data_IF_617281684793
#
_entry.id   IF_617281684793
#
_cell.length_a   1.000
_cell.length_b   1.000
_cell.length_c   1.000
_cell.angle_alpha   90.00
_cell.angle_beta   90.00
_cell.angle_gamma   90.00
#
_symmetry.space_group_name_H-M   'P 1'
#
loop_
_entity.id
_entity.type
_entity.pdbx_description
1 polymer ?
#
# COMPACT_ATOMS: atom_id res chain seq x y z
N UNK A 1 -0.22 12.57 14.64
CA UNK A 1 -1.23 13.76 13.88
C UNK A 1 -1.93 12.99 12.84
N UNK A 2 -3.27 12.41 13.13
CA UNK A 2 -4.21 11.73 12.34
C UNK A 2 -5.19 12.88 10.94
N UNK A 3 -5.68 13.36 11.53
CA UNK A 3 -6.38 14.40 10.73
C UNK A 3 -6.36 14.36 9.46
N UNK A 4 -5.66 13.22 8.04
CA UNK A 4 -5.45 13.24 6.80
C UNK A 4 -6.50 11.57 6.60
N UNK A 5 -6.26 11.01 7.83
CA UNK A 5 -7.57 9.85 7.85
C UNK A 5 -8.45 10.03 8.46
N UNK A 6 -9.37 10.69 8.71
CA UNK A 6 -10.61 11.14 9.41
C UNK A 6 -11.16 11.90 7.68
N UNK A 7 -11.02 12.66 6.67
CA UNK A 7 -10.72 13.79 6.04
C UNK A 7 -10.94 12.40 4.54
N UNK A 8 -10.23 11.62 4.71
CA UNK A 8 -10.38 10.07 3.37
C UNK A 8 -11.75 9.75 3.91
N UNK A 9 -12.03 9.08 4.84
CA UNK A 9 -13.48 8.44 5.17
C UNK A 9 -14.33 9.08 4.99
N UNK A 10 -14.53 10.79 5.47
CA UNK A 10 -15.78 11.57 4.92
C UNK A 10 -16.08 11.90 3.78
N UNK A 11 -15.24 11.29 2.66
CA UNK A 11 -15.00 11.53 1.21
C UNK A 11 -15.21 10.55 0.66
N UNK A 12 -15.41 9.63 0.71
CA UNK A 12 -16.39 8.47 0.13
C UNK A 12 -15.16 7.90 -0.86
N UNK A 13 -13.90 8.19 -0.66
CA UNK A 13 -12.23 7.57 -1.87
C UNK A 13 -11.66 7.06 -0.85
N UNK A 14 -12.07 5.98 -0.29
CA UNK A 14 -10.79 4.63 -0.01
C UNK A 14 -10.03 4.44 -0.45
N UNK A 15 -9.55 4.47 -1.92
CA UNK A 15 -8.63 4.50 -2.41
C UNK A 15 -7.26 5.87 -2.34
N UNK A 16 -7.53 6.53 -2.00
CA UNK A 16 -7.00 7.71 -1.75
C UNK A 16 -6.56 7.67 -0.34
N UNK A 17 -7.54 7.10 0.57
CA UNK A 17 -6.45 6.44 1.53
C UNK A 17 -5.89 5.78 1.58
N UNK A 18 -5.85 4.53 1.14
CA UNK A 18 -5.04 3.54 1.41
C UNK A 18 -3.72 3.92 0.11
N UNK A 19 -4.07 4.92 -0.82
CA UNK A 19 -2.70 5.36 -1.24
C UNK A 19 -1.99 5.98 -0.25
N UNK A 20 -2.19 7.46 0.36
CA UNK A 20 -1.92 8.04 1.64
C UNK A 20 -1.13 7.01 2.24
N UNK A 21 -1.69 6.27 2.82
CA UNK A 21 -0.76 4.92 3.96
C UNK A 21 0.48 4.63 2.95
N UNK A 22 0.42 4.31 1.75
CA UNK A 22 1.63 4.18 0.98
C UNK A 22 2.74 4.83 1.13
N UNK A 23 2.25 5.93 0.68
CA UNK A 23 3.38 7.30 0.67
C UNK A 23 3.27 7.61 2.33
N UNK A 24 2.81 7.44 3.30
CA UNK A 24 3.64 7.46 4.28
C UNK A 24 4.42 6.16 4.97
N UNK A 25 4.62 5.12 4.66
CA UNK A 25 5.13 4.03 4.41
C UNK A 25 6.81 4.33 4.18
N UNK A 26 6.54 4.81 2.89
CA UNK A 26 8.11 5.32 2.24
C UNK A 26 8.55 6.18 3.07
N UNK A 27 7.99 7.34 3.71
CA UNK A 27 8.20 8.49 4.47
C UNK A 27 9.26 7.58 5.86
N UNK A 28 8.53 6.57 6.63
CA UNK A 28 9.28 5.78 7.31
C UNK A 28 10.20 5.09 7.37
N UNK A 29 10.14 4.81 6.03
CA UNK A 29 11.31 3.78 5.34
C UNK A 29 12.60 4.85 5.69
N UNK A 30 12.33 5.91 5.10
CA UNK A 30 13.32 6.77 5.12
C UNK A 30 14.07 6.88 6.43
N UNK A 31 13.15 7.26 7.36
CA UNK A 31 13.63 7.42 8.89
C UNK A 31 14.31 6.30 9.63
N UNK A 32 14.21 5.24 8.98
CA UNK A 32 15.22 3.39 9.51
C UNK A 32 14.16 3.39 10.77
N UNK A 33 12.83 3.41 10.88
CA UNK A 33 11.75 2.73 11.55
C UNK A 33 11.22 1.23 11.27
N UNK A 34 12.18 0.29 11.45
CA UNK A 34 11.29 -1.01 10.86
C UNK A 34 10.05 -1.21 11.14
N UNK A 35 9.85 -0.74 12.64
CA UNK A 35 8.99 -1.20 13.25
C UNK A 35 7.35 -0.66 12.40
N UNK A 36 7.60 0.49 12.59
CA UNK A 36 6.51 1.55 11.66
C UNK A 36 6.32 1.44 10.60
N UNK A 37 7.21 0.97 10.17
CA UNK A 37 7.22 0.55 8.65
C UNK A 37 6.17 -0.48 8.43
N UNK A 38 6.76 -1.59 9.10
CA UNK A 38 5.98 -2.89 9.08
C UNK A 38 4.19 -2.47 9.72
N UNK A 39 4.17 -2.17 10.76
CA UNK A 39 2.67 -1.93 11.41
C UNK A 39 2.03 -1.43 10.44
N UNK A 40 2.29 0.11 9.69
CA UNK A 40 1.63 0.94 8.48
C UNK A 40 1.46 -0.17 7.38
N UNK A 41 2.15 -1.02 6.72
CA UNK A 41 2.21 -1.58 5.67
C UNK A 41 0.75 -2.76 5.71
N UNK A 42 1.27 -3.33 7.20
CA UNK A 42 0.17 -4.10 7.36
C UNK A 42 -0.98 -3.48 7.51
N UNK A 43 -1.26 -2.36 8.11
CA UNK A 43 -2.47 -2.02 8.28
C UNK A 43 -3.26 -1.55 6.86
N UNK A 44 -2.62 -0.97 5.73
CA UNK A 44 -2.32 -0.80 4.74
C UNK A 44 -2.88 -1.81 3.80
N UNK A 45 -2.22 -3.11 3.80
CA UNK A 45 -2.65 -4.39 3.55
C UNK A 45 -3.95 -4.70 3.52
N UNK A 46 -4.44 -5.02 5.02
CA UNK A 46 -5.56 -5.27 5.25
C UNK A 46 -6.83 -4.28 4.64
N UNK A 47 -6.42 -3.16 4.73
CA UNK A 47 -7.96 -2.26 4.51
C UNK A 47 -7.62 -1.59 3.22
N UNK A 48 -7.00 -2.36 1.89
CA UNK A 48 -6.83 -1.84 0.69
C UNK A 48 -8.08 -2.69 -0.21
N UNK A 49 -8.16 -1.80 -0.72
CA UNK A 49 -9.64 -2.71 -1.83
C UNK A 49 -9.44 -3.52 -3.34
N UNK A 50 -8.14 -3.15 -3.38
CA UNK A 50 -7.66 -3.65 -4.95
C UNK A 50 -6.41 -4.47 -4.27
N UNK A 51 -5.97 -5.42 -5.21
CA UNK A 51 -4.90 -6.25 -5.44
C UNK A 51 -3.24 -5.45 -5.49
N UNK A 52 -3.75 -4.80 -6.31
CA UNK A 52 -2.53 -4.20 -6.53
C UNK A 52 -1.85 -3.12 -5.27
N UNK A 53 -3.09 -2.44 -4.81
CA UNK A 53 -2.80 -1.73 -3.53
C UNK A 53 -2.11 -3.01 -2.15
N UNK A 54 -3.09 -3.65 -2.45
CA UNK A 54 -2.41 -4.90 -1.21
C UNK A 54 -1.32 -5.60 -1.27
N UNK A 55 -0.51 -5.70 -2.79
CA UNK A 55 0.71 -5.89 -3.32
C UNK A 55 1.90 -4.90 -2.71
N UNK A 56 1.21 -3.25 -3.10
CA UNK A 56 2.24 -2.71 -3.06
C UNK A 56 2.58 -2.36 -1.38
N UNK A 57 1.61 -2.97 -0.28
CA UNK A 57 1.57 -2.79 1.20
C UNK A 57 2.30 -3.95 1.70
N UNK A 58 2.59 -4.98 0.63
CA UNK A 58 3.37 -6.34 1.30
C UNK A 58 4.76 -5.73 0.93
N UNK A 59 5.43 -5.11 0.00
CA UNK A 59 6.27 -4.97 -0.42
C UNK A 59 6.72 -4.24 0.13
N UNK A 60 6.47 -2.99 0.96
CA UNK A 60 7.16 -2.06 2.04
C UNK A 60 6.96 -3.05 3.67
N UNK A 61 5.95 -3.98 3.58
CA UNK A 61 6.35 -5.23 4.83
C UNK A 61 7.72 -5.69 4.86
N UNK A 62 7.44 -6.40 3.73
CA UNK A 62 9.05 -7.27 2.98
C UNK A 62 10.03 -6.31 3.84
N UNK A 63 10.29 -4.95 3.58
CA UNK A 63 11.25 -3.56 3.47
C UNK A 63 11.61 -3.80 4.75
N UNK A 64 10.12 -3.47 5.26
CA UNK A 64 10.62 -3.27 7.30
C UNK A 64 11.27 -4.57 7.71
N UNK A 65 10.75 -5.56 7.03
CA UNK A 65 11.05 -6.80 7.71
C UNK A 65 12.97 -7.31 7.51
N UNK A 66 13.36 -6.93 6.44
CA UNK A 66 14.48 -6.80 6.02
C UNK A 66 15.40 -5.71 6.80
N UNK A 67 14.85 -4.12 7.08
CA UNK A 67 15.08 -3.89 7.91
C UNK A 67 15.72 -4.04 9.23
N UNK A 68 15.03 -4.58 9.81
CA UNK A 68 14.69 -5.20 11.03
C UNK A 68 15.84 -6.66 11.38
N UNK A 69 16.13 -7.08 10.02
CA UNK A 69 17.03 -8.29 10.05
C UNK A 69 16.22 -9.39 10.16
N UNK A 70 15.33 -9.65 9.89
CA UNK A 70 14.30 -10.58 9.70
C UNK A 70 14.07 -11.16 8.19
N UNK A 71 15.23 -11.86 7.72
CA UNK A 71 14.99 -12.03 6.15
C UNK A 71 13.92 -13.09 5.78
N UNK A 72 13.59 -14.04 6.59
CA UNK A 72 12.26 -15.05 6.69
C UNK A 72 11.19 -14.45 6.58
N UNK A 73 11.00 -13.53 7.44
CA UNK A 73 9.30 -12.46 7.06
C UNK A 73 9.53 -11.65 5.96
N UNK A 74 10.40 -10.76 5.93
CA UNK A 74 10.52 -10.30 4.40
C UNK A 74 10.75 -11.31 3.20
N UNK A 75 10.95 -12.50 3.39
CA UNK A 75 10.65 -13.57 2.28
C UNK A 75 9.04 -13.45 2.11
N UNK A 76 8.68 -13.73 2.95
CA UNK A 76 7.30 -14.02 3.57
C UNK A 76 6.42 -13.11 2.60
N UNK A 77 6.74 -11.80 3.08
CA UNK A 77 6.10 -10.45 2.56
C UNK A 77 6.05 -10.41 0.90
N UNK A 78 7.22 -10.83 0.27
CA UNK A 78 7.45 -10.98 -0.91
C UNK A 78 6.82 -11.90 -1.58
N UNK A 79 6.40 -12.96 -1.22
CA UNK A 79 5.80 -13.94 -1.43
C UNK A 79 4.07 -13.40 -1.97
N UNK A 80 3.60 -12.66 -0.75
CA UNK A 80 2.34 -12.41 -0.30
C UNK A 80 1.76 -10.93 -1.74
N UNK A 81 3.23 -10.43 -1.72
CA UNK A 81 3.28 -9.02 -2.96
C UNK A 81 3.13 -9.86 -4.15
N UNK A 82 3.94 -10.86 -4.32
CA UNK A 82 3.82 -11.06 -5.98
C UNK A 82 2.43 -12.01 -5.76
N UNK A 83 1.73 -12.64 -5.38
CA UNK A 83 0.03 -13.08 -5.26
C UNK A 83 -0.61 -12.02 -5.62
N UNK A 84 -0.31 -11.21 -4.76
CA UNK A 84 -1.57 -9.62 -4.92
C UNK A 84 -1.15 -9.00 -6.15
N UNK A 85 0.48 -8.90 -6.71
CA UNK A 85 0.57 -8.02 -7.99
C UNK A 85 0.14 -9.07 -9.50
N UNK A 86 0.37 -10.33 -9.23
CA UNK A 86 -0.03 -11.46 -10.44
C UNK A 86 -1.85 -11.09 -10.27
N UNK A 87 -2.60 -11.31 -9.02
CA UNK A 87 -4.00 -11.35 -9.18
C UNK A 87 -4.49 -9.75 -9.40
N UNK A 88 -3.43 -8.92 -9.61
CA UNK A 88 -4.26 -7.02 -10.02
C UNK A 88 -4.45 -7.18 -11.50
N UNK A 89 -6.01 -7.26 -11.43
CA UNK A 89 -6.18 -6.63 -13.05
C UNK A 89 -5.66 -5.42 -13.27
N UNK A 90 -5.28 -5.12 -14.50
CA UNK A 90 -5.16 -3.53 -14.72
C UNK A 90 -5.92 -2.79 -14.25
N UNK A 91 -5.87 -2.10 -13.73
CA UNK A 91 -6.99 -0.97 -13.55
C UNK A 91 -7.59 -0.50 -14.34
N UNK A 92 -8.57 -0.63 -14.85
CA UNK A 92 -9.05 0.80 -15.35
C UNK A 92 -9.11 2.00 -14.90
N UNK A 93 -7.92 3.11 -15.45
CA UNK A 93 -8.07 4.11 -15.13
C UNK A 93 -9.03 4.97 -15.08
N UNK A 94 -9.11 5.90 -14.47
CA UNK A 94 -10.14 6.98 -15.04
C UNK A 94 -10.50 7.15 -16.46
N UNK A 95 -11.52 7.15 -17.28
CA UNK A 95 -11.47 7.20 -18.84
C UNK A 95 -10.58 8.94 -19.32
N UNK A 96 -9.25 8.07 -19.94
CA UNK A 96 -8.80 9.15 -20.26
C UNK A 96 -9.53 10.77 -20.69
N UNK A 97 -9.00 11.68 -20.27
CA UNK A 97 -9.91 13.09 -20.52
C UNK A 97 -9.73 13.07 -22.08
N UNK A 98 -10.77 13.24 -23.13
CA UNK A 98 -11.19 12.43 -24.57
C UNK A 98 -11.10 11.63 -25.06
N UNK A 99 -11.93 9.94 -24.47
CA UNK A 99 -12.05 8.98 -24.84
C UNK A 99 -13.91 9.47 -25.19
N UNK A 100 -14.64 10.69 -25.46
CA UNK A 100 -15.91 11.65 -26.03
C UNK A 100 -15.92 11.12 -27.20
N UNK A 101 -16.48 10.50 -28.11
CA UNK A 101 -16.78 11.24 -29.43
C UNK A 101 -16.38 9.74 -30.48
N UNK A 102 -17.37 9.17 -30.66
CA UNK A 102 -18.10 8.58 -32.19
C UNK A 102 -19.22 8.79 -32.10
#
# INVERSE_FOLDING_TARGET
MNRSVELAEAGGDRRLGAYALVRRAVVDLYRHDARQTIDVARLARQNALTDHIRGWAALHEAQGHALAGDPDASMRALDLAREHLDAARPESGPPRPGEFVR
#
